data_IF_830294208124
#
_entry.id   IF_830294208124
#
_cell.length_a   1.000
_cell.length_b   1.000
_cell.length_c   1.000
_cell.angle_alpha   90.00
_cell.angle_beta   90.00
_cell.angle_gamma   90.00
#
_symmetry.space_group_name_H-M   'P 1'
#
loop_
_entity.id
_entity.type
_entity.pdbx_description
1 polymer ?
#
# COMPACT_ATOMS: atom_id res chain seq x y z
N UNK A 1 39.46 -26.70 3.30
CA UNK A 1 39.56 -25.41 2.36
C UNK A 1 38.12 -25.34 1.72
N UNK A 2 38.22 -25.89 0.39
CA UNK A 2 37.36 -25.64 -0.37
C UNK A 2 36.06 -25.74 -0.07
N UNK A 3 35.54 -27.14 1.06
CA UNK A 3 33.98 -27.00 1.08
C UNK A 3 33.57 -26.29 2.10
N UNK A 4 34.54 -25.39 2.43
CA UNK A 4 33.85 -23.94 3.54
C UNK A 4 33.33 -22.76 2.71
N UNK A 5 34.34 -22.51 2.06
CA UNK A 5 33.96 -21.47 0.68
C UNK A 5 32.93 -21.61 -0.02
N UNK A 6 32.59 -23.25 -0.29
CA UNK A 6 31.69 -23.36 -1.17
C UNK A 6 30.13 -23.50 -0.59
N UNK A 7 30.17 -23.70 0.77
CA UNK A 7 29.46 -23.06 1.81
C UNK A 7 28.84 -22.35 1.67
N UNK A 8 30.16 -21.40 1.99
CA UNK A 8 29.37 -19.40 2.30
C UNK A 8 28.59 -19.02 1.20
N UNK A 9 29.70 -19.59 0.19
CA UNK A 9 28.93 -18.85 -1.84
C UNK A 9 27.36 -19.05 -1.15
N UNK A 10 27.16 -20.69 -1.01
CA UNK A 10 26.14 -21.30 -1.45
C UNK A 10 24.72 -20.55 -0.66
N UNK A 11 25.38 -20.35 1.03
CA UNK A 11 24.50 -19.26 1.75
C UNK A 11 24.15 -18.19 1.32
N UNK A 12 25.16 -17.14 0.43
CA UNK A 12 24.27 -15.80 0.74
C UNK A 12 24.01 -15.84 -0.60
N UNK A 13 24.16 -16.82 -1.61
CA UNK A 13 23.03 -17.09 -2.91
C UNK A 13 21.78 -17.36 -2.52
N UNK A 14 21.58 -18.10 -1.16
CA UNK A 14 20.34 -18.78 -0.85
C UNK A 14 19.34 -17.20 -0.03
N UNK A 15 20.15 -16.88 0.29
CA UNK A 15 19.80 -15.05 0.93
C UNK A 15 19.01 -14.41 -0.14
N UNK A 16 20.19 -14.14 -0.80
CA UNK A 16 19.85 -13.25 -2.05
C UNK A 16 18.46 -13.59 -2.21
N UNK A 17 17.91 -15.03 -2.97
CA UNK A 17 16.86 -15.39 -3.58
C UNK A 17 15.80 -15.36 -2.35
N UNK A 18 15.60 -15.27 -1.15
CA UNK A 18 15.38 -15.08 -0.38
C UNK A 18 14.22 -14.25 -0.15
N UNK A 19 15.20 -13.12 -0.35
CA UNK A 19 14.49 -11.63 -0.26
C UNK A 19 14.19 -11.16 -1.89
N UNK A 20 14.61 -11.50 -2.93
CA UNK A 20 13.88 -11.47 -3.74
C UNK A 20 12.32 -11.68 -4.06
N UNK A 21 12.11 -12.60 -3.15
CA UNK A 21 10.98 -13.37 -3.75
C UNK A 21 9.78 -12.24 -2.73
N UNK A 22 9.85 -11.94 -1.83
CA UNK A 22 9.36 -10.85 -1.28
C UNK A 22 9.14 -9.28 -1.76
N UNK A 23 9.80 -8.85 -2.54
CA UNK A 23 10.27 -8.03 -3.19
C UNK A 23 9.12 -7.82 -4.31
N UNK A 24 9.35 -8.74 -5.10
CA UNK A 24 8.78 -8.69 -6.56
C UNK A 24 6.95 -9.34 -6.14
N UNK A 25 6.67 -10.21 -5.10
CA UNK A 25 5.42 -10.25 -4.29
C UNK A 25 4.53 -8.52 -4.00
N UNK A 26 5.51 -7.98 -3.31
CA UNK A 26 5.38 -6.32 -2.90
C UNK A 26 5.04 -5.87 -4.17
N UNK A 27 5.74 -5.67 -5.31
CA UNK A 27 5.86 -4.79 -6.51
C UNK A 27 4.44 -5.38 -7.26
N UNK A 28 4.31 -6.66 -7.25
CA UNK A 28 3.09 -7.37 -8.26
C UNK A 28 1.77 -7.38 -7.70
N UNK A 29 1.90 -7.13 -6.38
CA UNK A 29 0.86 -6.64 -5.53
C UNK A 29 0.87 -5.33 -5.95
N UNK A 30 1.22 -4.34 -5.71
CA UNK A 30 1.47 -3.03 -6.16
C UNK A 30 0.82 -2.38 -7.25
N UNK A 31 1.07 -3.39 -8.29
CA UNK A 31 0.91 -3.35 -9.83
C UNK A 31 -0.74 -3.93 -9.89
N UNK A 32 -1.11 -4.75 -9.78
CA UNK A 32 -2.54 -5.51 -10.09
C UNK A 32 -3.38 -4.46 -9.32
N UNK A 33 -2.90 -3.85 -8.22
CA UNK A 33 -3.54 -2.68 -7.42
C UNK A 33 -4.12 -1.74 -7.89
N UNK A 34 -3.02 -0.71 -8.65
CA UNK A 34 -2.81 0.61 -9.15
C UNK A 34 -4.07 -0.01 -10.12
N UNK A 35 -3.75 -0.69 -11.12
CA UNK A 35 -4.74 -1.37 -11.91
C UNK A 35 -6.28 -1.54 -12.24
N UNK A 36 -6.23 -2.20 -10.97
CA UNK A 36 -7.39 -2.31 -10.30
C UNK A 36 -8.42 -1.03 -10.04
N UNK A 37 -7.42 0.09 -8.96
CA UNK A 37 -8.19 1.16 -8.79
C UNK A 37 -8.57 1.89 -10.09
N UNK A 38 -7.48 2.04 -11.14
CA UNK A 38 -7.62 2.81 -12.51
C UNK A 38 -9.13 2.31 -12.91
N UNK A 39 -9.30 0.74 -13.16
CA UNK A 39 -10.17 0.15 -13.90
C UNK A 39 -11.59 0.40 -12.89
N UNK A 40 -11.55 0.85 -11.54
CA UNK A 40 -12.63 1.37 -10.71
C UNK A 40 -13.26 2.41 -11.37
N UNK A 41 -11.85 3.03 -11.03
CA UNK A 41 -12.84 4.76 -11.63
C UNK A 41 -12.71 5.04 -12.69
N UNK A 42 -12.81 4.23 -13.78
CA UNK A 42 -13.23 4.13 -15.62
C UNK A 42 -14.55 3.56 -15.48
N UNK A 43 -15.39 2.88 -14.41
CA UNK A 43 -16.76 2.77 -14.70
C UNK A 43 -17.66 3.36 -13.75
N UNK A 44 -17.50 4.35 -14.25
CA UNK A 44 -18.67 6.18 -13.72
C UNK A 44 -19.64 5.75 -13.85
N UNK A 45 -20.45 5.08 -13.41
CA UNK A 45 -21.92 4.97 -13.22
C UNK A 45 -22.04 5.63 -12.17
N UNK A 46 -22.56 6.63 -12.05
CA UNK A 46 -23.18 7.82 -11.18
C UNK A 46 -24.75 7.32 -10.32
N UNK A 47 -24.37 6.47 -9.10
CA UNK A 47 -25.57 6.53 -8.40
C UNK A 47 -26.36 7.58 -7.38
N UNK A 48 -27.71 7.10 -7.93
CA UNK A 48 -28.71 8.30 -7.19
C UNK A 48 -28.44 8.89 -5.84
N UNK A 49 -29.13 9.85 -5.33
CA UNK A 49 -28.86 11.11 -4.67
C UNK A 49 -28.64 10.73 -3.28
N UNK A 50 -29.57 9.29 -3.14
CA UNK A 50 -29.07 9.21 -1.74
C UNK A 50 -28.80 7.66 -1.30
N UNK A 51 -27.66 6.94 -1.99
CA UNK A 51 -27.31 6.23 -2.57
C UNK A 51 -26.06 6.48 -2.52
N UNK A 52 -25.68 7.70 -2.43
CA UNK A 52 -24.32 8.38 -2.94
C UNK A 52 -23.83 8.79 -1.92
N UNK A 53 -24.34 8.96 -0.13
CA UNK A 53 -23.84 9.24 0.88
C UNK A 53 -23.12 7.85 1.16
N UNK A 54 -23.81 6.71 1.52
CA UNK A 54 -23.50 5.28 1.86
C UNK A 54 -22.46 5.10 1.03
N UNK A 55 -22.62 5.03 -0.23
CA UNK A 55 -21.39 4.44 -1.59
C UNK A 55 -20.26 5.81 -1.05
N UNK A 56 -20.37 7.18 -0.73
CA UNK A 56 -18.83 7.86 -0.68
C UNK A 56 -18.49 7.30 0.93
N UNK A 57 -19.25 7.33 1.76
CA UNK A 57 -18.54 6.81 3.11
C UNK A 57 -17.92 5.53 2.58
N UNK A 58 -18.26 4.32 2.03
CA UNK A 58 -17.91 3.47 1.95
C UNK A 58 -16.33 3.39 0.82
N UNK A 59 -16.79 3.85 -0.38
CA UNK A 59 -15.24 4.51 -1.06
C UNK A 59 -14.48 5.10 0.01
N UNK A 60 -14.62 6.31 0.31
CA UNK A 60 -13.77 7.12 1.70
C UNK A 60 -12.70 5.97 2.19
N UNK A 61 -13.25 5.22 2.65
CA UNK A 61 -12.65 3.48 3.51
C UNK A 61 -12.03 3.14 2.40
N UNK A 62 -12.25 2.74 1.96
CA UNK A 62 -11.52 1.30 0.73
C UNK A 62 -10.53 2.47 0.32
N UNK A 63 -10.66 3.83 -0.52
CA UNK A 63 -9.36 4.65 -1.04
C UNK A 63 -8.32 4.99 0.51
N UNK A 64 -8.78 5.25 1.67
CA UNK A 64 -7.93 5.30 2.78
C UNK A 64 -6.93 3.72 3.21
N UNK A 65 -7.89 2.85 2.99
CA UNK A 65 -7.21 1.33 3.03
C UNK A 65 -6.45 1.19 2.23
N UNK A 66 -6.74 1.51 1.02
CA UNK A 66 -6.10 1.34 -0.29
C UNK A 66 -4.69 2.18 -0.18
N UNK A 67 -4.75 3.36 -0.06
CA UNK A 67 -3.76 4.47 0.05
C UNK A 67 -2.46 3.81 1.44
N UNK A 68 -2.98 3.15 2.46
CA UNK A 68 -2.24 2.29 3.69
C UNK A 68 -1.40 1.41 3.06
N UNK A 69 -1.89 0.28 1.91
CA UNK A 69 -0.92 -0.76 1.43
C UNK A 69 -0.18 -0.11 0.31
N UNK A 70 -0.11 1.27 -0.18
CA UNK A 70 1.09 1.71 -0.81
C UNK A 70 1.67 2.43 0.28
N UNK A 71 1.41 3.15 1.26
CA UNK A 71 2.68 3.34 2.89
C UNK A 71 3.56 1.84 3.23
N UNK A 72 2.66 1.37 3.42
CA UNK A 72 3.05 -0.08 3.83
C UNK A 72 4.10 -0.54 2.83
N UNK A 73 4.05 -0.38 1.63
CA UNK A 73 5.16 -1.52 0.50
C UNK A 73 6.06 -0.36 0.53
N UNK A 74 5.79 1.51 0.53
CA UNK A 74 7.04 1.93 0.80
C UNK A 74 8.05 1.83 1.84
N UNK A 75 7.14 1.60 3.39
CA UNK A 75 8.14 1.49 4.32
C UNK A 75 8.91 0.02 4.38
N UNK A 76 8.24 -0.92 3.66
CA UNK A 76 8.91 -2.11 4.02
C UNK A 76 10.40 -1.86 2.82
N UNK A 77 10.19 -1.06 1.90
CA UNK A 77 11.18 -0.64 0.78
C UNK A 77 12.64 0.45 1.63
N UNK A 78 12.03 1.09 2.16
CA UNK A 78 12.93 2.08 3.16
C UNK A 78 13.59 0.94 4.58
N UNK A 79 13.33 0.36 5.03
CA UNK A 79 13.43 -1.12 5.75
C UNK A 79 14.41 -1.59 4.83
N UNK A 80 14.46 -2.15 3.92
CA UNK A 80 15.13 -3.51 3.25
C UNK A 80 15.97 -2.19 2.46
N UNK A 81 16.02 -1.19 2.02
CA UNK A 81 17.42 -0.40 1.35
C UNK A 81 18.01 -0.07 2.71
N UNK A 82 17.69 -0.23 3.85
CA UNK A 82 18.72 0.23 4.85
C UNK A 82 18.81 1.54 5.32
N UNK A 83 17.44 2.10 4.21
CA UNK A 83 17.67 3.98 4.53
C UNK A 83 17.43 4.52 5.99
N UNK A 84 16.58 3.87 6.64
CA UNK A 84 15.96 3.77 8.04
C UNK A 84 15.83 2.97 8.82
N UNK A 85 16.06 2.90 10.20
CA UNK A 85 16.17 1.60 11.25
C UNK A 85 14.27 2.15 11.58
N UNK A 86 13.42 1.40 10.95
CA UNK A 86 12.19 1.55 11.53
C UNK A 86 11.75 0.44 12.53
N UNK A 87 11.38 0.98 13.66
CA UNK A 87 11.03 0.11 14.95
C UNK A 87 9.28 -0.58 14.47
N UNK A 88 9.18 -1.42 15.11
CA UNK A 88 7.60 -2.36 14.33
C UNK A 88 7.07 -1.26 14.86
N UNK A 89 6.96 -0.25 16.44
CA UNK A 89 5.65 0.40 17.04
C UNK A 89 5.87 1.47 16.52
N UNK A 90 7.24 1.83 15.20
CA UNK A 90 6.96 3.33 14.63
C UNK A 90 5.89 3.40 13.29
N UNK A 91 6.25 1.91 13.09
CA UNK A 91 5.94 1.55 11.51
C UNK A 91 4.31 1.53 11.78
N UNK A 92 3.78 0.84 12.91
CA UNK A 92 2.29 0.89 13.05
C UNK A 92 1.60 1.80 13.73
N UNK A 93 2.53 3.13 13.99
CA UNK A 93 2.11 4.40 14.78
C UNK A 93 1.46 5.22 13.12
N UNK A 94 2.79 4.55 12.35
CA UNK A 94 2.43 5.89 11.51
C UNK A 94 1.83 5.49 10.63
N UNK A 95 1.55 3.79 10.39
CA UNK A 95 0.31 3.46 9.55
C UNK A 95 -1.02 3.95 9.82
N UNK A 96 -1.25 3.53 11.36
CA UNK A 96 -2.63 3.67 11.69
C UNK A 96 -2.62 5.45 11.97
N UNK A 97 -2.03 6.51 12.48
CA UNK A 97 -2.16 7.98 12.13
C UNK A 97 -2.54 7.95 10.34
N UNK A 98 -1.84 7.40 9.77
CA UNK A 98 -1.72 7.99 8.29
C UNK A 98 -3.71 7.26 7.82
N UNK A 99 -3.46 5.78 8.24
CA UNK A 99 -4.98 5.33 7.84
C UNK A 99 -6.49 6.37 8.74
N UNK A 100 -5.84 7.22 9.78
CA UNK A 100 -7.17 7.96 9.81
C UNK A 100 -7.50 9.28 9.27
N UNK A 101 -5.78 9.61 9.02
CA UNK A 101 -5.74 11.45 8.11
C UNK A 101 -6.34 11.15 6.60
N UNK A 102 -5.72 9.81 6.14
CA UNK A 102 -6.45 9.48 4.61
C UNK A 102 -7.90 9.44 4.78
N UNK A 103 -8.22 8.75 5.52
CA UNK A 103 -10.10 8.18 5.50
C UNK A 103 -10.65 9.91 5.63
N UNK A 104 -9.97 11.09 6.59
CA UNK A 104 -10.61 12.21 6.62
C UNK A 104 -10.90 12.71 5.34
N UNK A 105 -8.97 12.79 4.92
CA UNK A 105 -9.14 13.53 3.40
C UNK A 105 -10.07 13.40 2.10
N UNK A 106 -9.82 11.62 1.85
CA UNK A 106 -10.92 11.34 0.89
C UNK A 106 -12.60 12.08 1.40
N UNK A 107 -12.77 11.40 2.55
CA UNK A 107 -14.45 11.98 3.04
C UNK A 107 -14.68 13.56 2.62
N UNK A 108 -13.40 14.39 3.07
CA UNK A 108 -13.56 15.32 2.78
C UNK A 108 -13.78 16.39 1.27
N UNK A 109 -12.88 15.36 0.54
CA UNK A 109 -12.56 15.33 -1.08
C UNK A 109 -13.92 15.05 -2.08
N UNK A 110 -14.28 14.22 -1.64
CA UNK A 110 -15.55 13.82 -1.75
C UNK A 110 -17.06 14.54 -1.97
N UNK A 111 -17.06 14.87 -0.46
CA UNK A 111 -17.82 15.94 0.03
C UNK A 111 -18.23 17.36 -1.13
N UNK A 112 -16.77 17.65 -1.17
CA UNK A 112 -16.56 19.17 -2.11
C UNK A 112 -16.92 18.77 -3.63
N UNK A 113 -16.62 17.52 -4.19
CA UNK A 113 -17.48 17.30 -5.86
C UNK A 113 -18.44 17.24 -5.76
N UNK A 114 -19.44 17.05 -4.56
CA UNK A 114 -20.78 16.79 -5.20
C UNK A 114 -21.95 18.30 -4.61
N UNK A 115 -20.67 19.49 -4.32
CA UNK A 115 -21.35 20.91 -3.56
C UNK A 115 -20.41 21.56 -5.20
N UNK A 116 -19.76 21.30 -6.10
CA UNK A 116 -19.82 22.08 -7.27
C UNK A 116 -20.38 21.80 -8.85
N UNK A 117 -21.45 21.65 -8.75
CA UNK A 117 -23.06 21.46 -9.36
C UNK A 117 -24.29 22.31 -8.94
#
# INVERSE_FOLDING_TARGET
>A
MAAGTLSVVLSEVLFDIDILIPIFLINMGLIIFIATVFRLFRRGDLPDRDERTKKLAAYGITYSWLLTLVVITVLSWIQYFGLAELTANGVLGIILFFMIISANVFRWYFMRKGDIE
#
